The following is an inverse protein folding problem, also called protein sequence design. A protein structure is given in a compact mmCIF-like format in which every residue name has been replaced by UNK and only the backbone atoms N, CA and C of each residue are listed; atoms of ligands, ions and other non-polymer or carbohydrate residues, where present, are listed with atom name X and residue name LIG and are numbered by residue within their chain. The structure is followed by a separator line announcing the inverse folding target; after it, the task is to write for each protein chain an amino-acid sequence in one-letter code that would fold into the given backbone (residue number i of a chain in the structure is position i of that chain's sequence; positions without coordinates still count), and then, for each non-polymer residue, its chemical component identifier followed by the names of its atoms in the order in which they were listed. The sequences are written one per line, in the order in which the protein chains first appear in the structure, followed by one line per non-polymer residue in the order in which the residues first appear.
data_IF_088290921351
#
_entry.id   IF_088290921351
#
_cell.length_a   1.000
_cell.length_b   1.000
_cell.length_c   1.000
_cell.angle_alpha   90.00
_cell.angle_beta   90.00
_cell.angle_gamma   90.00
#
_symmetry.space_group_name_H-M   'P 1'
#
loop_
_entity.id
_entity.type
_entity.pdbx_description
1 polymer ?
#
# COMPACT_ATOMS: atom_id res chain seq x y z
N UNK A 1 -25.22 -1.30 -26.73
CA UNK A 1 -26.41 -1.78 -25.83
C UNK A 1 -25.25 -1.41 -24.37
N UNK A 2 -25.84 -0.91 -23.61
CA UNK A 2 -25.52 -0.45 -22.52
C UNK A 2 -25.62 -1.12 -20.97
N UNK A 3 -24.49 -1.58 -20.55
CA UNK A 3 -24.36 -2.24 -19.50
C UNK A 3 -25.62 -1.58 -18.30
N UNK A 4 -26.44 -2.16 -18.02
CA UNK A 4 -27.23 -1.23 -16.30
C UNK A 4 -26.72 -1.81 -15.46
N UNK A 5 -25.46 -0.86 -14.61
CA UNK A 5 -25.02 -1.45 -13.07
C UNK A 5 -26.36 -1.38 -12.46
N UNK A 6 -26.62 -2.57 -12.12
CA UNK A 6 -27.71 -2.62 -10.97
C UNK A 6 -27.38 -2.21 -9.78
N UNK A 7 -27.94 -1.13 -9.47
CA UNK A 7 -27.63 -0.79 -7.73
C UNK A 7 -27.15 -1.63 -6.69
N UNK A 8 -26.56 -2.02 -6.45
CA UNK A 8 -25.72 -2.98 -5.01
C UNK A 8 -26.57 -2.25 -4.02
N UNK A 9 -27.42 -2.86 -3.69
CA UNK A 9 -28.16 -2.85 -2.25
C UNK A 9 -27.50 -2.55 -1.11
N UNK A 10 -27.70 -1.95 0.23
CA UNK A 10 -27.14 -1.69 1.07
C UNK A 10 -26.69 -2.96 1.50
N UNK A 11 -27.40 -4.28 1.87
CA UNK A 11 -27.27 -5.57 2.32
C UNK A 11 -26.59 -6.50 1.21
N UNK A 12 -26.24 -5.75 -0.01
CA UNK A 12 -25.11 -6.25 -0.40
C UNK A 12 -23.91 -6.08 -0.27
N UNK A 13 -23.38 -4.63 0.15
CA UNK A 13 -22.10 -3.93 0.55
C UNK A 13 -21.85 -4.68 1.66
N UNK A 14 -23.14 -4.57 2.37
CA UNK A 14 -22.72 -4.89 4.11
C UNK A 14 -22.50 -6.96 3.71
N UNK A 15 -23.02 -7.48 3.03
CA UNK A 15 -22.53 -9.27 2.80
C UNK A 15 -21.04 -9.21 1.94
N UNK A 16 -20.70 -8.26 1.14
CA UNK A 16 -19.37 -8.49 0.61
C UNK A 16 -18.98 -7.87 1.02
N UNK A 17 -18.59 -6.74 2.29
CA UNK A 17 -17.61 -6.55 3.47
C UNK A 17 -17.48 -7.48 4.45
N UNK A 18 -18.47 -8.19 4.88
CA UNK A 18 -18.23 -9.18 5.87
C UNK A 18 -17.53 -10.37 5.06
N UNK A 19 -17.39 -10.76 4.18
CA UNK A 19 -16.98 -12.14 3.12
C UNK A 19 -15.46 -11.73 3.18
N UNK A 20 -14.72 -10.11 2.48
CA UNK A 20 -13.79 -9.32 2.62
C UNK A 20 -12.89 -9.54 3.74
N UNK A 21 -13.90 -8.89 5.30
CA UNK A 21 -12.87 -8.79 6.58
C UNK A 21 -12.93 -9.92 7.12
N UNK A 22 -13.51 -11.16 6.38
CA UNK A 22 -13.32 -13.05 7.25
C UNK A 22 -11.83 -13.65 6.02
N UNK A 23 -11.90 -12.73 4.60
CA UNK A 23 -10.83 -13.42 4.20
C UNK A 23 -9.22 -12.43 4.52
N UNK A 24 -9.56 -11.44 4.87
CA UNK A 24 -8.50 -10.74 5.45
C UNK A 24 -7.70 -11.27 6.42
N UNK A 25 -8.55 -11.66 7.72
CA UNK A 25 -8.26 -12.03 8.87
C UNK A 25 -7.94 -13.98 8.54
N UNK A 26 -8.53 -14.23 7.78
CA UNK A 26 -8.22 -15.81 7.53
C UNK A 26 -7.00 -15.80 6.66
N UNK A 27 -6.89 -15.37 5.01
CA UNK A 27 -5.60 -15.26 4.85
C UNK A 27 -4.36 -15.12 5.06
N UNK A 28 -4.34 -13.85 5.97
CA UNK A 28 -3.26 -13.32 7.39
C UNK A 28 -2.85 -14.39 7.82
N UNK A 29 -3.99 -14.98 8.67
CA UNK A 29 -3.48 -16.06 9.42
C UNK A 29 -3.35 -17.30 8.95
N UNK A 30 -3.35 -17.83 8.24
CA UNK A 30 -3.55 -19.12 7.26
C UNK A 30 -2.61 -19.72 6.15
N UNK A 31 -2.58 -18.37 5.30
CA UNK A 31 -1.92 -18.34 3.85
C UNK A 31 -3.46 -18.55 2.96
N UNK A 32 -2.74 -18.19 1.61
CA UNK A 32 -3.97 -18.37 0.39
C UNK A 32 -3.55 -19.87 0.58
N UNK A 33 -3.05 -20.71 0.12
CA UNK A 33 -2.80 -21.98 0.19
C UNK A 33 -3.65 -22.97 0.95
N UNK A 34 -3.62 -23.03 2.13
CA UNK A 34 -4.32 -23.57 3.42
C UNK A 34 -5.97 -22.71 3.50
N UNK A 35 -6.22 -21.92 3.05
CA UNK A 35 -7.77 -21.34 3.07
C UNK A 35 -8.26 -21.34 2.27
N UNK A 36 -10.12 -22.15 2.56
CA UNK A 36 -10.77 -22.76 1.77
C UNK A 36 -11.82 -21.42 1.32
N UNK A 37 -12.66 -20.78 -0.05
CA UNK A 37 -13.63 -19.92 0.00
C UNK A 37 -14.90 -20.45 0.87
N UNK A 38 -15.06 -21.85 1.29
CA UNK A 38 -16.45 -22.50 2.40
C UNK A 38 -16.33 -21.84 3.57
N UNK A 39 -14.43 -22.18 3.70
CA UNK A 39 -14.68 -21.71 5.28
C UNK A 39 -14.29 -20.02 5.52
N UNK A 40 -14.07 -19.06 4.35
CA UNK A 40 -14.84 -17.76 4.62
C UNK A 40 -15.79 -17.43 4.73
N UNK A 41 -16.32 -18.16 3.48
CA UNK A 41 -18.01 -17.96 4.11
C UNK A 41 -18.43 -18.26 5.41
N UNK A 42 -18.23 -19.47 5.78
CA UNK A 42 -18.71 -19.72 7.34
C UNK A 42 -18.26 -18.96 8.08
N UNK A 43 -16.88 -18.23 8.11
CA UNK A 43 -16.62 -17.36 9.36
C UNK A 43 -17.23 -15.51 8.95
N UNK A 44 -17.72 -15.61 7.81
CA UNK A 44 -18.50 -14.48 7.45
C UNK A 44 -20.25 -14.67 7.73
N UNK A 45 -20.04 -15.69 8.09
CA UNK A 45 -21.60 -16.27 8.65
C UNK A 45 -22.81 -15.97 7.16
N UNK A 46 -21.97 -16.42 6.17
CA UNK A 46 -23.32 -16.77 4.86
C UNK A 46 -22.41 -17.55 4.26
N UNK A 47 -23.72 -18.60 3.53
CA UNK A 47 -23.71 -19.66 2.30
C UNK A 47 -22.65 -19.47 1.72
N UNK A 48 -21.85 -20.51 1.51
CA UNK A 48 -20.53 -20.52 0.52
C UNK A 48 -21.03 -19.87 -0.87
N UNK A 49 -22.44 -21.09 -1.34
CA UNK A 49 -22.95 -20.08 -2.93
C UNK A 49 -23.06 -18.57 -2.92
N UNK A 50 -23.05 -18.33 -1.28
CA UNK A 50 -23.33 -16.51 -1.58
C UNK A 50 -22.19 -16.05 -1.81
N UNK A 51 -20.63 -16.45 -0.99
CA UNK A 51 -19.94 -15.97 -1.02
C UNK A 51 -19.01 -15.78 -3.18
N UNK A 52 -19.77 -17.56 -3.66
CA UNK A 52 -18.95 -17.13 -5.02
C UNK A 52 -19.52 -16.22 -6.17
N UNK A 53 -21.08 -15.61 -5.13
CA UNK A 53 -21.82 -14.52 -5.77
C UNK A 53 -20.80 -13.36 -5.87
N UNK A 54 -20.23 -12.92 -5.12
CA UNK A 54 -19.54 -11.67 -4.88
C UNK A 54 -17.58 -11.99 -5.48
N UNK A 55 -17.56 -13.18 -5.57
CA UNK A 55 -15.93 -13.71 -5.62
C UNK A 55 -15.97 -14.92 -6.50
N UNK A 56 -15.82 -14.67 -7.86
CA UNK A 56 -15.96 -15.74 -8.80
C UNK A 56 -15.28 -17.18 -8.48
N UNK A 57 -13.82 -16.91 -7.71
CA UNK A 57 -12.69 -17.68 -7.19
C UNK A 57 -12.05 -17.62 -5.98
N UNK A 58 -11.48 -18.37 -5.52
CA UNK A 58 -10.51 -17.89 -4.51
C UNK A 58 -9.39 -16.41 -4.52
N UNK A 59 -9.02 -16.89 -5.52
CA UNK A 59 -8.05 -15.92 -6.43
C UNK A 59 -8.50 -14.24 -6.44
N UNK A 60 -9.79 -14.26 -7.08
CA UNK A 60 -10.20 -12.88 -6.82
C UNK A 60 -10.72 -12.35 -5.63
N UNK A 61 -11.33 -13.30 -4.42
CA UNK A 61 -11.14 -12.80 -3.42
C UNK A 61 -10.08 -12.57 -2.35
N UNK A 62 -8.57 -13.17 -2.82
CA UNK A 62 -7.74 -13.26 -2.22
C UNK A 62 -7.22 -11.74 -2.55
N UNK A 63 -6.81 -11.36 -3.84
CA UNK A 63 -6.61 -10.12 -4.51
C UNK A 63 -7.72 -8.95 -3.62
N UNK A 64 -8.93 -9.20 -4.00
CA UNK A 64 -9.76 -7.80 -3.50
C UNK A 64 -9.20 -7.87 -1.83
N UNK A 65 -9.17 -8.69 -1.06
CA UNK A 65 -9.28 -8.87 0.39
C UNK A 65 -7.76 -8.15 0.43
N UNK A 66 -6.46 -8.65 -0.17
CA UNK A 66 -5.23 -7.80 -0.33
C UNK A 66 -5.61 -6.26 -0.57
N UNK A 67 -6.64 -6.22 -1.54
CA UNK A 67 -6.27 -4.50 -2.01
C UNK A 67 -7.31 -4.09 -0.99
N UNK A 68 -8.08 -3.93 -0.16
CA UNK A 68 -8.52 -3.83 0.80
C UNK A 68 -7.84 -3.49 1.93
N UNK A 69 -7.20 -4.75 2.69
CA UNK A 69 -6.29 -4.53 3.62
C UNK A 69 -5.58 -3.41 3.46
N UNK A 70 -4.50 -3.29 2.56
CA UNK A 70 -3.45 -2.13 1.94
C UNK A 70 -3.96 -0.98 1.14
N UNK A 71 -5.25 -0.85 1.55
CA UNK A 71 -5.85 0.81 1.29
C UNK A 71 -5.99 1.39 2.71
N UNK A 72 -6.33 0.76 3.54
CA UNK A 72 -6.47 0.83 5.17
C UNK A 72 -4.74 1.14 5.41
N UNK A 73 -4.06 0.40 5.64
CA UNK A 73 -3.10 0.26 5.90
C UNK A 73 -2.22 1.43 5.11
N UNK A 74 -2.22 1.76 4.20
CA UNK A 74 -1.92 3.45 3.63
C UNK A 74 -2.88 4.15 4.13
N UNK A 75 -4.03 4.39 3.89
CA UNK A 75 -4.55 5.66 4.48
C UNK A 75 -4.38 5.86 5.74
N UNK A 76 -4.22 4.36 6.83
CA UNK A 76 -4.07 4.99 8.08
C UNK A 76 -2.26 5.28 8.43
N UNK A 77 -1.37 4.39 7.62
CA UNK A 77 0.09 4.49 8.01
C UNK A 77 0.45 6.24 7.45
N UNK A 78 -0.18 6.56 6.82
CA UNK A 78 0.38 8.18 5.46
C UNK A 78 -1.02 8.94 6.28
N UNK A 79 -1.41 8.92 6.90
CA UNK A 79 -2.49 9.73 7.51
C UNK A 79 -1.06 11.21 7.85
N UNK A 80 -0.60 11.03 9.09
CA UNK A 80 0.24 12.02 9.18
C UNK A 80 1.21 12.89 8.25
N UNK A 81 1.93 11.31 8.13
CA UNK A 81 2.65 11.97 6.79
C UNK A 81 2.72 12.50 5.69
N UNK A 82 1.56 12.59 4.90
CA UNK A 82 0.65 13.82 3.85
C UNK A 82 0.70 14.55 4.37
N UNK A 83 -0.33 14.93 5.49
CA UNK A 83 -0.59 16.26 6.25
C UNK A 83 0.34 17.21 6.47
N UNK A 84 1.65 16.61 7.05
CA UNK A 84 3.01 17.28 6.82
C UNK A 84 4.08 16.63 6.69
N UNK A 85 4.30 17.64 5.32
CA UNK A 85 5.80 16.33 4.22
C UNK A 85 6.48 17.42 4.62
N UNK A 86 6.51 18.69 5.68
CA UNK A 86 8.06 19.18 5.60
C UNK A 86 8.94 18.67 6.92
N UNK A 87 7.88 17.73 7.43
CA UNK A 87 9.05 16.73 9.04
C UNK A 87 10.57 16.63 8.22
N UNK A 88 11.41 17.05 8.79
CA UNK A 88 13.01 16.67 8.19
C UNK A 88 12.50 14.80 8.54
N UNK A 89 13.24 14.26 7.65
CA UNK A 89 13.30 12.40 7.87
C UNK A 89 11.59 12.26 7.28
N UNK A 90 10.96 12.72 6.63
CA UNK A 90 9.68 11.92 6.50
C UNK A 90 9.45 10.79 5.61
N UNK A 91 10.94 10.05 5.05
CA UNK A 91 10.76 8.78 4.53
C UNK A 91 11.21 8.24 6.11
N UNK A 92 11.90 8.06 6.66
CA UNK A 92 11.87 7.32 7.89
C UNK A 92 10.57 7.28 8.72
N UNK A 93 9.83 8.96 8.93
CA UNK A 93 8.51 8.40 9.75
C UNK A 93 7.35 8.30 9.07
N UNK A 94 7.48 8.14 7.30
CA UNK A 94 6.51 7.29 6.87
C UNK A 94 6.90 5.76 6.53
N UNK A 95 8.01 4.76 6.78
CA UNK A 95 8.35 3.71 6.61
C UNK A 95 7.72 3.52 8.57
N UNK A 96 8.43 4.26 9.26
CA UNK A 96 8.17 3.55 10.74
C UNK A 96 6.09 3.73 10.99
N UNK A 97 5.68 4.68 10.85
CA UNK A 97 4.13 4.52 10.55
C UNK A 97 3.69 3.59 9.93
N UNK A 98 4.05 3.24 8.34
CA UNK A 98 3.54 1.86 8.07
C UNK A 98 4.03 0.48 8.75
N UNK A 99 5.40 0.67 9.00
CA UNK A 99 5.43 -0.43 9.85
C UNK A 99 4.78 -1.37 10.98
N UNK A 100 4.36 -0.11 11.68
CA UNK A 100 2.90 -0.26 13.12
C UNK A 100 1.94 -0.50 12.55
N UNK A 101 1.36 0.54 11.48
CA UNK A 101 0.20 0.22 11.28
C UNK A 101 0.23 -1.37 10.11
N UNK A 102 1.10 -2.00 9.18
CA UNK A 102 1.21 -3.43 8.74
C UNK A 102 1.23 -4.01 10.46
N UNK A 103 1.86 -4.21 11.57
CA UNK A 103 1.51 -4.76 12.76
C UNK A 103 0.08 -5.56 12.97
N UNK A 104 -1.11 -4.40 12.81
CA UNK A 104 -2.76 -4.44 12.63
C UNK A 104 -2.91 -5.46 11.50
N UNK A 105 -2.24 -5.24 10.27
CA UNK A 105 -2.92 -5.64 9.49
C UNK A 105 -2.43 -7.31 8.79
N UNK A 106 -3.00 -8.27 9.38
CA UNK A 106 -2.36 -9.75 9.27
C UNK A 106 -2.03 -9.77 7.84
N UNK A 107 -2.97 -9.85 6.72
CA UNK A 107 -2.91 -9.86 5.22
C UNK A 107 -1.72 -9.28 4.62
N UNK A 108 -2.04 -7.95 4.92
CA UNK A 108 -0.79 -7.07 4.23
C UNK A 108 0.51 -7.35 5.16
N UNK A 109 0.49 -7.54 6.17
CA UNK A 109 2.22 -8.35 6.98
C UNK A 109 2.52 -9.29 6.25
N UNK A 110 1.39 -10.57 6.24
CA UNK A 110 2.05 -11.69 5.81
C UNK A 110 2.44 -11.26 3.99
N UNK A 111 2.16 -10.93 2.94
CA UNK A 111 2.23 -10.49 1.79
C UNK A 111 3.96 -9.78 2.12
N UNK A 112 4.02 -8.54 2.59
CA UNK A 112 5.10 -8.27 2.26
C UNK A 112 6.38 -8.65 3.39
N UNK A 113 6.26 -9.37 4.36
CA UNK A 113 6.93 -10.66 4.82
C UNK A 113 7.75 -11.67 3.57
N UNK A 114 7.29 -11.76 2.70
CA UNK A 114 7.42 -12.44 1.90
C UNK A 114 6.83 -13.83 1.72
N UNK A 115 5.69 -14.29 2.51
CA UNK A 115 4.96 -15.29 2.72
C UNK A 115 4.12 -16.17 2.09
N UNK A 116 3.91 -14.85 1.27
CA UNK A 116 3.22 -15.68 -0.28
C UNK A 116 3.65 -15.02 -1.54
N UNK A 117 5.00 -15.20 -2.04
CA UNK A 117 5.84 -15.04 -2.83
C UNK A 117 4.95 -15.28 -4.80
N UNK A 118 3.64 -16.11 -4.52
CA UNK A 118 3.72 -15.77 -5.76
C UNK A 118 2.30 -15.11 -6.00
N UNK A 119 2.35 -13.94 -5.19
CA UNK A 119 1.58 -12.72 -5.12
C UNK A 119 2.30 -11.40 -4.64
N UNK A 120 3.69 -11.23 -4.26
CA UNK A 120 4.52 -10.27 -4.07
C UNK A 120 4.78 -9.55 -4.90
N UNK A 121 4.47 -9.74 -6.20
CA UNK A 121 4.97 -8.77 -7.55
C UNK A 121 3.88 -8.00 -7.59
N UNK A 122 2.45 -8.35 -7.37
CA UNK A 122 1.43 -7.47 -6.73
C UNK A 122 1.29 -6.23 -6.10
N UNK A 123 2.34 -6.56 -5.13
CA UNK A 123 2.16 -5.10 -4.30
C UNK A 123 3.02 -3.91 -4.98
N UNK A 124 3.12 -3.89 -5.84
CA UNK A 124 3.06 -2.82 -6.70
C UNK A 124 2.24 -2.30 -7.37
N UNK A 125 1.23 -3.24 -7.69
CA UNK A 125 0.00 -2.76 -8.46
C UNK A 125 -1.04 -2.48 -7.51
N UNK A 126 -0.96 -2.78 -6.26
CA UNK A 126 -2.16 -2.26 -5.11
C UNK A 126 -2.97 -0.86 -5.86
N UNK A 127 -3.90 -0.34 -6.28
CA UNK A 127 -4.81 0.69 -6.82
C UNK A 127 -4.52 1.51 -5.77
N UNK A 128 -4.37 1.40 -4.10
CA UNK A 128 -4.21 2.63 -3.45
C UNK A 128 -3.16 3.40 -3.79
N UNK A 129 -1.87 2.63 -4.39
CA UNK A 129 -0.45 2.98 -4.30
C UNK A 129 -0.76 3.82 -5.53
N UNK A 130 -1.21 4.37 -6.41
CA UNK A 130 -1.47 5.06 -7.75
C UNK A 130 -1.98 6.22 -7.21
N UNK A 131 -3.15 6.64 -5.82
CA UNK A 131 -3.13 7.34 -5.43
C UNK A 131 -1.95 8.59 -4.17
N UNK A 132 -1.51 7.37 -3.61
CA UNK A 132 -0.35 7.70 -3.42
C UNK A 132 0.47 8.64 -4.02
N UNK A 133 0.94 8.11 -5.27
CA UNK A 133 2.04 8.89 -6.41
C UNK A 133 1.47 9.71 -7.10
N UNK A 134 0.48 9.89 -7.27
CA UNK A 134 0.02 10.64 -8.00
C UNK A 134 0.07 12.12 -6.44
N UNK A 135 -0.70 11.94 -5.01
CA UNK A 135 -0.05 12.99 -4.42
C UNK A 135 1.43 13.22 -4.11
N UNK A 136 2.17 12.47 -3.94
CA UNK A 136 3.54 13.04 -4.02
C UNK A 136 4.00 13.24 -5.41
N UNK A 137 3.48 12.95 -6.99
CA UNK A 137 3.93 13.84 -8.19
C UNK A 137 2.68 15.50 -7.96
N UNK A 138 2.01 15.87 -7.18
CA UNK A 138 1.04 16.78 -7.28
C UNK A 138 1.71 17.81 -6.57
N UNK A 139 2.63 16.63 -4.74
CA UNK A 139 3.61 17.93 -4.27
C UNK A 139 4.73 18.20 -4.90
N UNK A 140 5.16 17.50 -5.41
CA UNK A 140 6.61 17.99 -6.01
C UNK A 140 6.34 19.05 -6.94
N UNK A 141 4.91 18.88 -7.47
CA UNK A 141 4.97 20.74 -8.65
C UNK A 141 4.77 21.58 -7.95
N UNK A 142 3.83 21.40 -7.19
CA UNK A 142 3.59 22.61 -6.07
C UNK A 142 4.73 23.12 -5.35
N UNK A 143 5.81 21.77 -5.06
CA UNK A 143 7.03 22.89 -4.64
C UNK A 143 8.40 23.31 -5.67
N UNK A 144 7.61 22.55 -7.15
CA UNK A 144 9.03 23.25 -8.28
C UNK A 144 8.07 24.56 -8.15
N UNK A 145 6.87 24.93 -8.17
CA UNK A 145 6.17 26.28 -8.42
C UNK A 145 6.66 27.33 -7.57
N UNK A 146 7.38 26.87 -6.13
CA UNK A 146 7.94 27.75 -5.09
C UNK A 146 8.40 28.20 -5.28
N UNK A 147 9.65 26.86 -5.72
CA UNK A 147 11.34 26.95 -5.92
C UNK A 147 11.65 26.29 -4.96
N UNK A 148 10.93 25.59 -4.37
CA UNK A 148 11.73 25.04 -2.93
C UNK A 148 12.36 23.50 -3.63
N UNK A 149 11.59 22.80 -4.51
CA UNK A 149 12.63 21.42 -5.47
C UNK A 149 12.90 22.31 -6.93
N UNK A 150 13.72 21.62 -7.36
CA UNK A 150 14.12 21.34 -8.49
C UNK A 150 13.31 21.47 -9.43
N UNK A 151 13.09 22.46 -10.50
CA UNK A 151 12.58 22.19 -11.42
C UNK A 151 12.79 21.27 -12.98
N UNK A 152 13.75 20.64 -13.17
CA UNK A 152 14.32 19.66 -14.04
C UNK A 152 14.70 18.56 -14.04
N UNK A 153 13.47 18.06 -13.08
CA UNK A 153 12.98 16.86 -13.05
C UNK A 153 11.56 16.97 -13.09
N UNK A 154 11.07 14.95 -13.59
CA UNK A 154 9.95 15.00 -13.86
C UNK A 154 9.51 14.47 -12.34
N UNK A 155 7.87 15.64 -11.62
CA UNK A 155 7.22 14.95 -10.86
C UNK A 155 6.85 13.43 -10.62
N UNK A 156 6.36 13.29 -11.55
CA UNK A 156 5.23 11.89 -11.94
C UNK A 156 6.68 10.73 -11.67
N UNK A 157 7.85 10.58 -12.59
CA UNK A 157 8.95 9.64 -12.17
C UNK A 157 9.43 9.53 -10.75
N UNK A 158 9.80 10.84 -10.62
CA UNK A 158 10.30 11.24 -8.86
C UNK A 158 9.18 10.57 -7.67
N UNK A 159 7.80 11.16 -7.53
CA UNK A 159 6.86 10.08 -7.34
C UNK A 159 6.74 8.80 -6.99
N UNK A 160 6.85 8.07 -8.29
CA UNK A 160 7.03 6.80 -8.16
C UNK A 160 8.26 5.93 -7.69
N UNK A 161 9.15 6.92 -8.26
CA UNK A 161 10.30 6.21 -7.30
C UNK A 161 10.12 6.35 -5.73
N UNK A 162 9.63 7.40 -5.03
CA UNK A 162 10.06 7.50 -3.71
C UNK A 162 8.96 6.55 -3.58
N UNK A 163 7.53 6.26 -3.90
CA UNK A 163 6.63 5.26 -3.52
C UNK A 163 7.22 3.78 -2.90
N UNK A 164 8.40 3.49 -4.73
CA UNK A 164 9.01 1.89 -4.98
C UNK A 164 9.94 2.13 -3.86
N UNK A 165 10.72 3.18 -3.43
CA UNK A 165 12.19 2.69 -2.39
C UNK A 165 10.78 2.77 -0.97
N UNK A 166 9.98 3.57 -0.63
CA UNK A 166 9.67 2.86 0.88
C UNK A 166 8.89 2.33 0.49
N UNK A 167 8.18 1.59 -0.20
CA UNK A 167 7.66 0.13 -0.25
C UNK A 167 8.59 -1.24 -0.04
N UNK A 168 10.27 -1.07 -0.44
CA UNK A 168 11.39 -1.71 -0.31
C UNK A 168 11.50 -1.74 0.47
N UNK A 169 11.80 -0.73 1.45
CA UNK A 169 12.31 -0.23 2.73
C UNK A 169 11.71 -1.30 3.95
N UNK A 170 10.41 -0.82 3.68
CA UNK A 170 9.29 -1.41 4.43
C UNK A 170 9.26 -2.94 4.36
N UNK A 171 8.99 -3.60 3.19
CA UNK A 171 9.66 -4.90 2.93
C UNK A 171 10.89 -5.57 3.66
N UNK A 172 12.12 -4.62 3.28
CA UNK A 172 13.11 -4.79 3.97
C UNK A 172 13.05 -5.54 5.65
N UNK A 173 12.59 -3.94 6.04
CA UNK A 173 12.64 -4.15 7.31
C UNK A 173 11.54 -5.29 7.94
N UNK A 174 10.42 -5.72 7.62
CA UNK A 174 9.53 -7.00 7.81
C UNK A 174 10.48 -8.15 7.47
N UNK A 175 11.48 -8.61 6.36
CA UNK A 175 11.73 -9.72 5.92
C UNK A 175 13.10 -9.78 6.52
N UNK A 176 14.10 -9.02 6.75
CA UNK A 176 15.24 -8.96 7.08
C UNK A 176 15.21 -8.27 8.96
N UNK A 177 14.40 -7.73 9.39
CA UNK A 177 14.35 -6.94 10.94
C UNK A 177 14.54 -5.22 10.37
N UNK A 178 14.54 -4.63 11.58
CA UNK A 178 14.41 -3.36 11.61
C UNK A 178 15.98 -2.36 12.29
N UNK A 179 17.02 -3.45 12.80
CA UNK A 179 17.94 -3.08 12.93
C UNK A 179 18.86 -2.68 11.53
N UNK A 180 18.93 -3.59 10.66
CA UNK A 180 19.43 -4.08 9.38
C UNK A 180 19.04 -2.60 8.73
N UNK A 181 17.77 -2.93 8.39
CA UNK A 181 17.22 -1.86 7.29
C UNK A 181 16.86 -0.86 7.38
N UNK A 182 16.91 -0.15 8.98
CA UNK A 182 17.10 1.25 9.41
C UNK A 182 18.11 1.50 9.29
N UNK A 183 19.59 0.92 9.19
CA UNK A 183 20.68 1.37 9.54
C UNK A 183 21.33 2.24 7.88
N UNK A 184 20.43 1.86 6.99
CA UNK A 184 20.71 2.74 5.91
C UNK A 184 19.18 3.85 5.44
N UNK A 185 18.73 4.41 6.54
CA UNK A 185 17.78 5.29 6.57
C UNK A 185 18.30 6.59 5.95
N UNK A 186 19.78 7.32 6.72
CA UNK A 186 20.04 8.68 6.58
C UNK A 186 21.02 8.19 5.27
N UNK A 187 21.26 7.21 4.50
CA UNK A 187 21.87 7.14 3.11
C UNK A 187 20.59 7.25 2.09
N UNK A 188 19.23 6.85 2.67
CA UNK A 188 18.40 6.61 1.71
C UNK A 188 17.14 8.51 1.33
N UNK A 189 17.60 8.98 2.75
CA UNK A 189 17.41 10.51 3.03
C UNK A 189 18.31 11.34 2.47
N UNK A 190 19.56 10.84 2.29
CA UNK A 190 20.74 11.49 0.96
C UNK A 190 20.51 11.82 -0.05
N UNK A 191 20.01 10.46 -0.55
CA UNK A 191 19.46 10.50 -2.00
C UNK A 191 18.16 11.24 -2.29
N UNK A 192 17.37 11.25 -1.29
CA UNK A 192 15.83 12.01 -1.81
C UNK A 192 16.47 13.69 -2.11
N UNK A 193 17.54 13.75 -0.73
CA UNK A 193 17.96 15.70 -1.03
C UNK A 193 18.44 15.53 -2.10
N UNK A 194 19.07 15.11 -2.41
CA UNK A 194 20.59 15.24 -3.40
C UNK A 194 19.52 14.65 -5.41
N UNK A 195 18.00 14.72 -5.12
CA UNK A 195 17.17 14.41 -5.92
C UNK A 195 16.35 15.54 -6.00
N UNK A 196 15.65 16.02 -5.21
CA UNK A 196 14.95 17.27 -4.76
C UNK A 196 15.52 18.65 -4.57
N UNK A 197 16.74 18.83 -4.43
CA UNK A 197 17.09 19.92 -4.10
C UNK A 197 17.55 21.15 -5.49
N UNK A 198 17.64 22.09 -4.93
CA UNK A 198 17.63 22.62 -6.14
C UNK A 198 19.39 22.84 -6.03
N UNK A 199 20.22 22.75 -7.26
CA UNK A 199 21.80 22.25 -7.57
C UNK A 199 21.89 24.10 -7.50
N UNK A 200 23.30 24.47 -6.86
CA UNK A 200 23.71 25.46 -6.68
C UNK A 200 24.46 26.28 -8.04
N UNK A 201 24.36 27.15 -8.16
CA UNK A 201 24.71 27.81 -9.07
C UNK A 201 26.04 27.74 -9.68
N UNK A 202 26.28 27.28 -10.70
CA UNK A 202 27.54 26.78 -11.36
C UNK A 202 28.54 28.06 -11.19
N UNK A 203 29.43 27.65 -10.47
CA UNK A 203 30.60 29.01 -10.60
C UNK A 203 30.85 28.95 -12.38
N UNK A 204 30.90 30.34 -12.75
CA UNK A 204 31.53 30.53 -13.86
C UNK A 204 33.25 30.42 -13.40
#
# INVERSE_FOLDING_TARGET
MGGVSTPVTAKGEQTRRAILDAAILRFGRDGYRATSVADIARDAGVGGTVAYAYFPNKEALFLAALDEDAAVVITEGLADVLSDLRVDDWQRTAVFALYETVGRHPLARRVLSGLEPDVTDRVTEIPALNEVRKMCADRIRAEQLSGVVRDDIDPVAIGNGIVAIVISLLMSVLQVGSGTALAYAPDVAAVFEAALTVPPPRRA
#
